data_IF_904836584019
#
_entry.id   IF_904836584019
#
_cell.length_a   1.000
_cell.length_b   1.000
_cell.length_c   1.000
_cell.angle_alpha   90.00
_cell.angle_beta   90.00
_cell.angle_gamma   90.00
#
_symmetry.space_group_name_H-M   'P 1'
#
loop_
_entity.id
_entity.type
_entity.pdbx_description
1 polymer ?
#
# COMPACT_ATOMS: atom_id res chain seq x y z
N UNK A 1 -3.40 -3.79 -4.30
CA UNK A 1 -4.47 -2.22 -4.25
C UNK A 1 -4.18 -2.13 -2.72
N UNK A 2 -4.08 -0.48 -1.96
CA UNK A 2 -3.83 -0.45 -0.62
C UNK A 2 -5.19 0.36 -0.52
N UNK A 3 -5.83 0.24 0.69
CA UNK A 3 -7.03 0.69 1.27
C UNK A 3 -6.27 2.06 2.33
N UNK A 4 -6.00 3.12 2.48
CA UNK A 4 -4.91 3.59 3.63
C UNK A 4 -6.35 4.83 4.01
N UNK A 5 -5.63 5.11 5.63
CA UNK A 5 -6.39 5.54 6.37
C UNK A 5 -7.29 5.05 7.12
N UNK A 6 -7.09 3.76 7.12
CA UNK A 6 -8.15 2.99 8.39
C UNK A 6 -7.82 3.48 10.17
N UNK A 7 -8.90 3.29 10.15
CA UNK A 7 -9.21 4.74 11.27
C UNK A 7 -9.93 3.31 12.66
N UNK A 8 -10.65 2.33 12.07
CA UNK A 8 -11.82 1.34 12.60
C UNK A 8 -11.34 -0.24 11.91
N UNK A 9 -11.43 -1.37 13.33
CA UNK A 9 -11.50 -2.47 12.84
C UNK A 9 -12.60 -2.93 11.88
N UNK A 10 -13.84 -2.72 11.92
CA UNK A 10 -14.71 -3.04 10.58
C UNK A 10 -14.68 -2.17 9.40
N UNK A 11 -13.69 -1.25 9.36
CA UNK A 11 -13.10 -0.90 8.01
C UNK A 11 -11.82 -1.40 7.24
N UNK A 12 -11.04 -2.09 8.63
CA UNK A 12 -9.75 -2.94 7.80
C UNK A 12 -10.53 -3.99 7.68
N UNK A 13 -11.30 -4.54 8.01
CA UNK A 13 -12.43 -6.07 7.68
C UNK A 13 -12.86 -6.00 6.28
N UNK A 14 -13.45 -4.72 6.14
CA UNK A 14 -14.12 -4.79 4.99
C UNK A 14 -13.18 -4.48 4.06
N UNK A 15 -12.37 -3.56 3.81
CA UNK A 15 -11.09 -3.78 2.96
C UNK A 15 -10.64 -4.48 2.40
N UNK A 16 -10.51 -5.67 3.61
CA UNK A 16 -9.93 -7.05 3.18
C UNK A 16 -10.63 -7.90 2.64
N UNK A 17 -12.05 -8.04 2.96
CA UNK A 17 -13.55 -8.81 2.51
C UNK A 17 -13.45 -8.61 1.10
N UNK A 18 -13.22 -7.18 0.21
CA UNK A 18 -13.43 -6.71 -0.44
C UNK A 18 -12.10 -6.99 -1.34
N UNK A 19 -10.84 -7.72 -1.36
CA UNK A 19 -10.30 -7.85 -2.17
C UNK A 19 -8.90 -6.98 -1.74
N UNK A 20 -8.85 -5.76 -0.61
CA UNK A 20 -7.36 -5.52 -0.50
C UNK A 20 -6.43 -6.08 -0.17
N UNK A 21 -5.21 -5.99 -0.78
CA UNK A 21 -4.03 -6.49 -0.70
C UNK A 21 -3.41 -5.91 0.87
N UNK A 22 -3.30 -4.60 0.41
CA UNK A 22 -2.54 -3.59 2.01
C UNK A 22 -4.06 -2.78 2.54
N UNK A 23 -3.58 -2.77 3.88
CA UNK A 23 -4.46 -1.55 4.78
C UNK A 23 -3.19 -0.50 5.10
N UNK A 24 -3.72 0.73 5.57
CA UNK A 24 -2.65 1.62 6.14
C UNK A 24 -3.09 2.68 6.97
N UNK A 25 -2.80 2.71 8.07
CA UNK A 25 -2.42 2.98 9.14
C UNK A 25 -1.47 4.64 9.12
N UNK A 26 -2.71 5.84 9.45
CA UNK A 26 -1.59 6.84 9.67
C UNK A 26 -1.20 7.16 11.18
N UNK A 27 -0.47 7.87 11.29
CA UNK A 27 0.66 8.28 12.54
C UNK A 27 0.45 9.47 12.58
N UNK A 28 1.26 10.10 11.17
CA UNK A 28 0.87 11.71 11.17
C UNK A 28 -0.42 12.44 11.51
N UNK A 29 -0.06 13.33 12.09
CA UNK A 29 -1.59 14.33 12.77
C UNK A 29 -2.28 14.56 11.31
N UNK A 30 -3.42 14.26 11.22
CA UNK A 30 -4.46 14.35 10.31
C UNK A 30 -5.78 13.62 10.83
N UNK A 31 -7.00 14.23 9.90
CA UNK A 31 -8.20 13.59 10.16
C UNK A 31 -7.88 11.86 10.71
N UNK A 32 -7.44 10.94 9.88
CA UNK A 32 -7.53 9.84 9.64
C UNK A 32 -6.44 9.17 10.24
N UNK A 33 -6.07 9.99 11.70
CA UNK A 33 -5.06 9.34 12.54
C UNK A 33 -5.35 8.65 13.45
N UNK A 34 -4.75 7.56 13.91
CA UNK A 34 -4.73 6.63 14.69
C UNK A 34 -3.94 6.38 15.85
N UNK A 35 -4.47 6.00 16.85
CA UNK A 35 -2.97 5.54 17.59
C UNK A 35 -2.57 3.99 17.70
N UNK A 36 -1.27 3.91 17.82
CA UNK A 36 -0.44 2.81 17.72
C UNK A 36 -0.84 1.67 18.14
N UNK A 37 -1.69 1.64 19.76
CA UNK A 37 -2.23 0.56 20.31
C UNK A 37 -3.90 0.25 19.33
N UNK A 38 -4.33 1.48 19.17
CA UNK A 38 -5.20 0.63 18.09
C UNK A 38 -5.54 0.33 16.97
N UNK A 39 -4.10 0.52 15.92
CA UNK A 39 -3.59 0.22 15.25
C UNK A 39 -3.01 -1.12 15.25
N UNK A 40 -2.52 -1.64 16.58
CA UNK A 40 -2.00 -3.03 17.12
C UNK A 40 -3.30 -4.08 16.93
N UNK A 41 -4.11 -3.30 18.19
CA UNK A 41 -5.24 -4.69 18.08
C UNK A 41 -5.89 -4.84 16.88
N UNK A 42 -5.94 -3.97 15.82
CA UNK A 42 -6.80 -4.09 14.78
C UNK A 42 -5.43 -5.11 13.61
N UNK A 43 -4.80 -4.71 13.77
CA UNK A 43 -3.57 -5.37 12.55
C UNK A 43 -3.51 -7.27 13.62
N UNK A 44 -3.84 -7.49 14.93
CA UNK A 44 -4.01 -9.00 14.84
C UNK A 44 -5.32 -9.81 14.66
N UNK A 45 -6.01 -8.90 14.31
CA UNK A 45 -7.12 -9.50 13.39
C UNK A 45 -7.41 -9.50 11.86
N UNK A 46 -6.29 -9.11 11.42
CA UNK A 46 -6.43 -9.37 10.14
C UNK A 46 -5.46 -10.54 9.17
N UNK A 47 -5.62 -11.25 8.43
CA UNK A 47 -5.31 -11.99 7.53
C UNK A 47 -3.76 -11.76 7.75
N UNK A 48 -2.70 -13.03 7.80
CA UNK A 48 -1.28 -12.16 7.84
C UNK A 48 -1.04 -12.23 6.25
N UNK A 49 -1.64 -13.02 5.64
CA UNK A 49 -1.08 -12.01 3.94
C UNK A 49 -1.30 -10.86 3.48
N UNK A 50 -2.29 -9.68 4.71
CA UNK A 50 -2.35 -8.46 4.38
C UNK A 50 -1.31 -7.39 4.79
N UNK A 51 -1.14 -7.08 3.81
CA UNK A 51 0.28 -6.42 3.92
C UNK A 51 -0.11 -4.76 4.86
N UNK A 52 0.29 -4.79 6.10
CA UNK A 52 -0.14 -3.54 7.24
C UNK A 52 0.93 -3.01 7.23
N UNK A 53 0.63 -1.25 6.53
CA UNK A 53 1.34 -0.29 6.43
C UNK A 53 1.03 1.03 7.39
N UNK A 54 2.66 1.00 7.92
CA UNK A 54 2.25 2.23 9.19
C UNK A 54 2.59 3.62 8.13
N UNK A 55 1.84 4.77 7.94
CA UNK A 55 1.97 5.91 7.33
C UNK A 55 2.81 7.11 8.40
N UNK A 56 3.98 7.43 7.93
CA UNK A 56 4.44 8.61 8.68
C UNK A 56 4.56 9.85 7.91
N UNK A 57 4.95 10.84 8.63
CA UNK A 57 5.43 11.52 7.87
C UNK A 57 6.06 12.74 9.21
N UNK A 58 8.08 13.04 8.24
CA UNK A 58 8.54 14.03 9.02
C UNK A 58 8.83 13.54 10.90
N UNK A 59 8.46 12.35 10.94
CA UNK A 59 8.77 11.19 12.38
C UNK A 59 10.37 10.76 12.74
N UNK A 60 10.38 11.05 13.81
CA UNK A 60 11.74 10.72 14.34
C UNK A 60 12.34 9.39 13.91
N UNK A 61 13.39 9.01 13.35
CA UNK A 61 13.37 7.12 12.85
C UNK A 61 13.53 6.32 13.88
N UNK A 62 13.73 6.67 15.30
CA UNK A 62 13.50 5.81 16.45
C UNK A 62 11.84 5.22 16.56
N UNK A 63 11.22 6.49 16.28
CA UNK A 63 9.39 6.52 17.10
C UNK A 63 8.80 5.27 15.87
N UNK A 64 9.27 5.81 14.37
CA UNK A 64 8.77 4.68 13.22
C UNK A 64 9.05 3.75 13.50
N UNK A 65 10.22 2.85 13.83
CA UNK A 65 11.11 1.69 14.28
C UNK A 65 10.07 1.37 15.38
N UNK A 66 9.71 1.91 16.62
CA UNK A 66 9.52 1.22 17.40
C UNK A 66 7.75 0.99 17.19
N UNK A 67 6.95 1.84 16.28
CA UNK A 67 5.19 1.61 16.33
C UNK A 67 5.73 0.38 15.06
N UNK A 68 6.02 0.74 14.20
CA UNK A 68 6.17 -0.75 13.73
C UNK A 68 6.05 -1.91 13.99
N UNK A 69 7.46 -2.04 14.81
CA UNK A 69 7.61 -3.18 15.50
C UNK A 69 6.35 -3.54 16.65
N UNK A 70 6.34 -2.53 17.67
CA UNK A 70 5.38 -3.18 18.48
C UNK A 70 4.00 -2.79 18.30
N UNK A 71 3.30 -2.64 17.02
CA UNK A 71 1.93 -2.73 16.29
C UNK A 71 1.83 -3.56 15.48
N UNK A 72 3.40 -4.38 15.48
CA UNK A 72 3.43 -5.50 14.18
C UNK A 72 2.53 -5.32 12.88
N UNK A 73 3.64 -4.51 12.46
CA UNK A 73 3.50 -3.40 10.86
C UNK A 73 4.54 -4.03 9.95
N UNK A 74 4.23 -4.79 8.80
CA UNK A 74 4.53 -4.69 7.90
C UNK A 74 5.47 -4.21 7.03
N UNK A 75 4.93 -2.70 7.09
CA UNK A 75 5.65 -1.75 6.30
C UNK A 75 5.63 -0.49 7.13
N UNK A 76 6.72 0.56 6.98
CA UNK A 76 6.77 1.72 7.35
C UNK A 76 6.57 2.63 6.09
N UNK A 77 5.66 3.69 5.57
CA UNK A 77 5.47 4.44 4.37
C UNK A 77 6.16 5.90 5.11
N UNK A 78 6.82 6.57 4.50
CA UNK A 78 7.47 7.92 5.20
C UNK A 78 6.89 8.63 3.60
N UNK A 79 6.35 9.77 4.39
CA UNK A 79 5.27 10.29 3.26
C UNK A 79 6.02 12.00 3.80
N UNK A 80 6.61 12.23 4.33
CA UNK A 80 7.63 13.41 4.07
C UNK A 80 8.36 13.70 3.59
N UNK A 81 9.64 14.60 4.21
CA UNK A 81 10.82 14.90 3.64
C UNK A 81 11.88 14.33 4.42
N UNK A 82 11.59 12.84 4.40
CA UNK A 82 12.74 12.17 5.20
C UNK A 82 13.63 11.81 4.47
N UNK A 83 14.78 11.91 4.86
CA UNK A 83 16.26 12.16 3.88
C UNK A 83 16.79 10.79 3.35
N UNK A 84 17.13 10.28 2.38
CA UNK A 84 17.49 8.97 1.75
C UNK A 84 18.60 8.39 3.11
N UNK A 85 19.35 8.62 4.12
CA UNK A 85 20.00 8.43 5.52
C UNK A 85 18.93 7.61 6.35
N UNK A 86 18.10 8.72 6.31
CA UNK A 86 16.79 8.47 7.55
C UNK A 86 16.03 7.02 7.17
N UNK A 87 15.38 7.20 5.60
CA UNK A 87 14.90 5.91 5.26
C UNK A 87 16.11 4.72 5.28
N UNK A 88 17.25 4.53 4.73
CA UNK A 88 17.97 3.23 4.86
C UNK A 88 17.81 3.40 6.20
N UNK A 89 18.41 4.03 7.14
CA UNK A 89 18.33 3.71 8.86
C UNK A 89 16.89 2.61 9.50
N UNK A 90 15.98 3.47 9.15
CA UNK A 90 14.51 2.53 9.01
C UNK A 90 14.32 1.54 8.57
N UNK A 91 15.05 1.58 7.28
CA UNK A 91 15.06 0.15 6.47
C UNK A 91 15.79 -1.02 6.97
N UNK A 92 16.71 -0.58 7.51
CA UNK A 92 17.70 -1.67 8.55
C UNK A 92 16.61 -2.48 9.91
N UNK A 93 15.71 -1.86 9.76
CA UNK A 93 15.26 -2.22 11.37
C UNK A 93 13.51 -2.52 11.19
N UNK A 94 13.27 -2.29 9.58
CA UNK A 94 11.48 -2.66 9.44
C UNK A 94 11.61 -3.32 8.52
N UNK A 95 10.87 -4.38 8.44
CA UNK A 95 10.62 -5.08 7.28
C UNK A 95 10.16 -4.89 5.62
N UNK A 96 9.83 -3.71 5.43
CA UNK A 96 9.78 -3.30 4.32
C UNK A 96 9.11 -1.57 4.48
N UNK A 97 10.08 -0.65 3.72
CA UNK A 97 9.84 1.02 3.40
C UNK A 97 9.62 0.95 2.12
N UNK A 98 8.11 1.94 2.01
CA UNK A 98 7.67 2.86 1.07
C UNK A 98 7.88 4.37 0.99
N UNK A 99 8.87 4.34 0.61
CA UNK A 99 8.97 6.19 0.18
C UNK A 99 7.77 6.98 -0.72
N UNK A 100 7.49 7.62 0.02
CA UNK A 100 6.42 8.47 -1.12
C UNK A 100 6.94 9.81 -1.41
N UNK A 101 6.78 10.27 -2.70
CA UNK A 101 7.35 11.32 -3.49
C UNK A 101 5.95 12.15 -3.96
N UNK A 102 6.09 13.52 -4.61
CA UNK A 102 5.05 13.73 -5.07
C UNK A 102 5.13 13.57 -6.37
N UNK A 103 4.84 14.08 -7.39
CA UNK A 103 4.39 13.53 -8.82
C UNK A 103 5.38 14.95 -8.92
N UNK A 104 6.40 14.57 -9.94
CA UNK A 104 7.37 15.23 -10.44
C UNK A 104 8.29 15.92 -9.97
N UNK A 105 8.74 15.18 -8.29
CA UNK A 105 9.55 16.03 -7.78
C UNK A 105 10.82 15.39 -8.28
N UNK A 106 12.28 16.15 -8.44
CA UNK A 106 12.87 16.00 -8.43
C UNK A 106 14.04 15.01 -7.69
N UNK A 107 13.74 14.56 -6.97
CA UNK A 107 14.25 13.32 -5.82
C UNK A 107 13.69 12.12 -6.60
N UNK A 108 13.14 11.65 -7.86
CA UNK A 108 12.30 10.51 -7.97
C UNK A 108 13.50 10.16 -8.85
N UNK A 109 14.52 11.08 -9.35
CA UNK A 109 15.38 10.39 -10.22
C UNK A 109 16.45 10.04 -9.33
N UNK A 110 16.74 9.85 -7.86
CA UNK A 110 17.51 9.39 -6.97
C UNK A 110 16.84 8.72 -5.70
N UNK A 111 15.72 7.67 -6.24
CA UNK A 111 15.20 7.53 -5.45
C UNK A 111 16.16 6.07 -4.83
N UNK A 112 16.24 5.50 -5.89
CA UNK A 112 17.82 4.79 -5.52
C UNK A 112 19.02 4.81 -4.22
N UNK A 113 18.86 6.05 -4.07
CA UNK A 113 19.55 6.38 -2.74
C UNK A 113 18.79 5.99 -1.24
N UNK A 114 17.43 6.09 -1.41
CA UNK A 114 16.63 5.72 -0.39
C UNK A 114 16.24 4.67 0.25
N UNK A 115 17.06 3.50 -0.40
CA UNK A 115 16.83 1.91 -0.04
C UNK A 115 15.75 1.82 0.38
N UNK A 116 14.44 1.84 -0.18
CA UNK A 116 13.74 1.57 -0.15
C UNK A 116 12.76 0.55 -1.21
N UNK A 117 11.67 -0.30 -0.68
CA UNK A 117 11.76 -1.14 -1.31
C UNK A 117 10.31 -1.42 -2.36
N UNK A 118 9.45 0.18 -2.39
CA UNK A 118 8.72 0.53 -3.30
C UNK A 118 8.75 1.89 -3.49
N UNK A 119 8.29 2.71 -4.30
CA UNK A 119 7.89 4.28 -4.07
C UNK A 119 6.72 4.42 -4.10
N UNK A 120 5.90 5.57 -3.50
CA UNK A 120 4.79 5.67 -3.83
C UNK A 120 4.89 7.21 -4.39
N UNK A 121 3.76 7.37 -5.66
CA UNK A 121 3.88 8.69 -6.46
C UNK A 121 2.84 9.43 -5.59
N UNK A 122 2.20 10.58 -4.92
CA UNK A 122 1.25 11.36 -4.44
C UNK A 122 0.97 12.18 -5.64
N UNK A 123 -0.04 13.15 -5.69
CA UNK A 123 -0.72 14.43 -6.25
C UNK A 123 0.70 15.11 -5.69
N UNK A 124 0.74 16.38 -6.54
CA UNK A 124 1.50 17.17 -6.17
C UNK A 124 1.24 17.92 -4.86
N UNK A 125 0.31 18.03 -4.68
CA UNK A 125 -0.56 18.01 -2.81
C UNK A 125 -0.94 17.01 -2.51
N UNK A 126 0.08 15.81 -1.44
CA UNK A 126 -0.89 15.21 -1.01
C UNK A 126 -1.75 15.29 -0.30
N UNK A 127 -2.62 14.59 -0.33
CA UNK A 127 -4.06 14.65 0.92
C UNK A 127 -5.05 15.34 0.54
N UNK A 128 -4.67 16.06 -0.51
CA UNK A 128 -5.74 17.16 -1.09
C UNK A 128 -7.29 15.86 -1.81
N UNK A 129 -7.05 14.98 -2.29
CA UNK A 129 -8.15 13.88 -2.96
C UNK A 129 -7.83 14.88 -4.33
N UNK A 130 -7.07 15.73 -5.11
CA UNK A 130 -7.25 16.38 -6.27
C UNK A 130 -6.55 15.31 -7.19
N UNK A 131 -7.25 15.19 -8.29
CA UNK A 131 -6.77 14.17 -9.41
C UNK A 131 -5.60 15.19 -9.98
N UNK A 132 -4.43 14.93 -10.12
CA UNK A 132 -3.56 15.25 -10.75
C UNK A 132 -2.80 15.24 -12.36
N UNK A 133 -2.24 15.47 -12.95
CA UNK A 133 -2.06 15.01 -14.42
C UNK A 133 -0.88 14.05 -14.45
N UNK A 134 -1.69 12.59 -14.61
CA UNK A 134 -0.63 11.11 -14.27
C UNK A 134 0.28 11.25 -15.32
N UNK A 135 0.61 12.00 -16.48
CA UNK A 135 1.97 11.79 -17.04
C UNK A 135 3.16 12.37 -16.35
N UNK A 136 2.91 12.75 -15.28
CA UNK A 136 3.79 13.27 -14.44
C UNK A 136 4.19 11.96 -13.50
N UNK A 137 3.78 11.06 -13.64
CA UNK A 137 4.41 9.56 -12.92
C UNK A 137 4.38 8.98 -13.97
N UNK A 138 4.13 9.12 -15.40
CA UNK A 138 4.90 8.12 -16.39
C UNK A 138 6.53 8.16 -16.55
N UNK A 139 7.24 9.28 -15.73
CA UNK A 139 8.76 8.89 -15.74
C UNK A 139 9.17 8.45 -14.84
N UNK A 140 8.44 6.75 -14.24
CA UNK A 140 8.43 6.31 -12.94
C UNK A 140 10.13 5.64 -13.38
N UNK A 141 10.43 5.67 -11.83
CA UNK A 141 12.06 4.93 -12.06
C UNK A 141 11.97 3.47 -12.43
N UNK A 142 12.72 3.06 -13.83
CA UNK A 142 12.71 1.73 -13.69
C UNK A 142 13.02 0.59 -13.19
N UNK A 143 12.46 -0.67 -13.22
CA UNK A 143 12.58 -1.89 -12.67
C UNK A 143 12.05 -1.44 -11.16
N UNK A 144 11.83 -0.46 -11.03
CA UNK A 144 11.01 0.09 -9.08
C UNK A 144 9.47 -0.57 -9.29
N UNK A 145 9.02 -1.27 -8.04
CA UNK A 145 7.54 -1.38 -7.36
C UNK A 145 6.92 0.12 -7.05
N UNK A 146 5.98 0.97 -7.98
CA UNK A 146 5.73 1.99 -8.24
C UNK A 146 4.09 2.00 -8.05
N UNK A 147 3.62 2.56 -6.89
CA UNK A 147 2.60 2.58 -6.24
C UNK A 147 1.84 3.76 -6.50
N UNK A 148 0.84 3.86 -7.09
CA UNK A 148 -0.10 5.52 -7.57
C UNK A 148 -0.82 5.52 -6.67
N UNK A 149 -0.80 7.16 -6.13
CA UNK A 149 -1.70 7.68 -5.38
C UNK A 149 -2.43 8.39 -5.27
N UNK A 150 -2.84 9.28 -4.65
CA UNK A 150 -3.74 11.61 -5.54
C UNK A 150 -4.39 11.13 -5.68
N UNK A 151 -5.75 11.82 -5.34
CA UNK A 151 -7.02 11.32 -5.92
C UNK A 151 -7.95 10.67 -6.32
N UNK A 152 -7.47 9.27 -6.26
CA UNK A 152 -8.08 8.11 -6.89
C UNK A 152 -9.30 8.06 -6.06
N UNK A 153 -10.70 7.26 -7.56
CA UNK A 153 -11.52 7.08 -7.26
C UNK A 153 -11.71 6.20 -7.82
N UNK A 154 -13.09 4.92 -7.26
CA UNK A 154 -13.62 3.92 -8.48
C UNK A 154 -13.49 4.71 -9.71
N UNK A 155 -14.22 5.59 -9.92
CA UNK A 155 -14.69 6.55 -11.34
C UNK A 155 -13.32 7.19 -12.21
N UNK A 156 -12.18 6.68 -11.57
CA UNK A 156 -10.75 7.29 -12.29
C UNK A 156 -9.50 5.98 -12.43
N UNK A 157 -9.75 5.21 -11.24
CA UNK A 157 -8.75 4.41 -11.01
C UNK A 157 -8.28 3.33 -12.37
N UNK A 158 -9.49 2.97 -12.82
CA UNK A 158 -8.87 2.08 -14.25
C UNK A 158 -8.26 2.82 -15.06
N UNK A 159 -8.48 4.04 -15.52
CA UNK A 159 -7.76 4.97 -16.67
C UNK A 159 -6.31 5.50 -16.14
N UNK A 160 -6.60 5.65 -15.23
CA UNK A 160 -5.01 5.86 -14.09
C UNK A 160 -3.91 4.64 -14.34
N UNK A 161 -4.56 3.44 -13.85
CA UNK A 161 -4.05 2.01 -14.42
C UNK A 161 -3.16 2.10 -15.91
N UNK A 162 -4.31 2.08 -16.84
CA UNK A 162 -4.17 2.03 -18.23
C UNK A 162 -2.92 2.91 -18.41
N UNK A 163 -3.15 4.08 -18.24
CA UNK A 163 -2.19 5.15 -18.52
C UNK A 163 -0.51 5.02 -17.68
N UNK A 164 -0.58 4.65 -16.44
CA UNK A 164 0.45 4.64 -15.50
C UNK A 164 1.08 3.73 -15.81
N UNK A 165 0.12 2.42 -15.77
CA UNK A 165 0.89 0.69 -15.80
C UNK A 165 1.78 1.01 -14.30
N UNK A 166 1.19 1.21 -13.00
CA UNK A 166 1.68 1.09 -12.18
C UNK A 166 2.04 -0.31 -11.32
N UNK A 167 2.38 -0.56 -10.30
CA UNK A 167 2.48 -1.82 -9.62
C UNK A 167 1.31 -1.90 -8.65
N UNK A 168 1.02 -1.07 -8.13
CA UNK A 168 0.11 -1.02 -7.18
C UNK A 168 -0.89 0.28 -7.26
N UNK A 169 -1.69 0.84 -6.40
CA UNK A 169 -2.32 1.90 -6.38
C UNK A 169 -2.93 1.72 -5.23
N UNK A 170 -2.93 3.39 -4.25
CA UNK A 170 -3.19 3.33 -2.83
C UNK A 170 -4.57 4.19 -3.03
N UNK A 171 -5.62 4.33 -2.21
CA UNK A 171 -6.32 4.88 -2.20
C UNK A 171 -6.74 5.45 -0.74
N UNK A 172 -7.58 6.69 -0.56
CA UNK A 172 -7.87 6.96 0.56
C UNK A 172 -9.37 7.78 0.63
N UNK A 173 -9.32 8.86 0.61
CA UNK A 173 -10.20 9.57 0.53
C UNK A 173 -11.47 9.43 -0.63
N UNK A 174 -11.13 8.99 -1.99
CA UNK A 174 -12.00 8.45 -2.76
C UNK A 174 -12.50 6.92 -2.87
N UNK A 175 -12.37 6.22 -1.67
CA UNK A 175 -13.66 5.37 -0.67
C UNK A 175 -14.01 5.95 0.35
N UNK A 176 -14.16 6.93 1.06
CA UNK A 176 -14.55 7.55 2.30
C UNK A 176 -16.26 8.21 1.99
N UNK A 177 -16.64 7.37 2.87
CA UNK A 177 -18.09 7.71 3.69
C UNK A 177 -18.45 9.51 3.54
N UNK A 178 -19.32 10.15 2.48
CA UNK A 178 -19.94 11.72 2.33
C UNK A 178 -20.40 11.66 3.92
N UNK A 179 -20.97 11.33 4.70
CA UNK A 179 -21.55 11.46 5.68
C UNK A 179 -21.12 10.50 7.27
N UNK A 180 -20.52 9.86 7.15
CA UNK A 180 -19.54 9.05 8.38
C UNK A 180 -19.03 10.13 9.03
N UNK A 181 -18.22 9.54 10.10
CA UNK A 181 -17.03 9.90 10.73
C UNK A 181 -15.61 10.49 9.55
N UNK A 182 -15.49 11.23 10.04
CA UNK A 182 -14.08 11.63 9.07
C UNK A 182 -12.94 10.75 9.38
N UNK A 183 -12.57 10.00 8.03
CA UNK A 183 -11.58 8.51 7.36
C UNK A 183 -12.46 7.63 7.15
N UNK A 184 -14.11 7.51 7.88
CA UNK A 184 -15.14 6.13 7.59
C UNK A 184 -14.57 5.03 6.14
N UNK A 185 -14.32 4.46 5.79
CA UNK A 185 -14.19 3.81 4.18
C UNK A 185 -16.11 3.68 4.01
N UNK A 186 -16.69 3.68 2.92
CA UNK A 186 -17.59 3.53 2.05
C UNK A 186 -18.02 1.99 1.36
N UNK A 187 -18.66 0.78 1.82
CA UNK A 187 -18.81 -0.15 1.80
C UNK A 187 -18.78 0.11 0.39
N UNK A 188 -19.56 0.32 -0.46
CA UNK A 188 -19.79 0.42 -2.17
C UNK A 188 -18.80 0.90 -3.01
N UNK A 189 -17.63 2.11 -2.52
CA UNK A 189 -17.02 2.70 -3.04
C UNK A 189 -15.94 1.62 -2.85
N UNK A 190 -15.27 1.11 -1.34
CA UNK A 190 -13.92 0.38 -1.65
C UNK A 190 -14.70 -0.76 -2.89
N UNK A 191 -15.58 -1.62 -2.16
CA UNK A 191 -15.63 -2.61 -3.42
C UNK A 191 -15.77 -2.12 -4.92
N UNK A 192 -16.55 -1.12 -5.62
CA UNK A 192 -16.31 -0.53 -6.79
C UNK A 192 -14.82 -0.13 -7.06
N UNK A 193 -14.39 0.49 -6.14
CA UNK A 193 -12.31 0.91 -6.38
C UNK A 193 -11.83 -0.80 -7.09
N UNK A 194 -11.96 -1.66 -6.01
CA UNK A 194 -11.44 -2.50 -5.92
C UNK A 194 -11.59 -3.71 -7.06
N UNK A 195 -13.10 -3.57 -7.67
CA UNK A 195 -13.31 -3.85 -8.94
C UNK A 195 -12.97 -3.56 -10.36
N UNK A 196 -13.12 -2.10 -10.27
CA UNK A 196 -12.22 -1.41 -11.18
C UNK A 196 -10.83 -1.46 -11.63
N UNK A 197 -10.04 -1.33 -10.63
CA UNK A 197 -8.71 -1.22 -10.64
C UNK A 197 -8.48 -2.91 -10.76
N UNK A 198 -9.21 -4.17 -10.27
CA UNK A 198 -8.90 -5.51 -11.01
C UNK A 198 -9.10 -5.63 -12.56
N UNK A 199 -10.33 -4.84 -13.00
CA UNK A 199 -10.77 -5.24 -14.34
C UNK A 199 -9.98 -3.97 -15.10
N UNK A 200 -8.79 -3.24 -14.61
CA UNK A 200 -8.07 -2.62 -15.29
C UNK A 200 -6.57 -3.15 -15.47
N UNK A 201 -6.29 -4.56 -14.89
CA UNK A 201 -5.09 -5.46 -15.33
C UNK A 201 -5.37 -6.20 -16.16
N UNK A 202 -3.89 -6.00 -17.04
CA UNK A 202 -3.89 -7.30 -18.29
C UNK A 202 -4.27 -8.62 -17.66
N UNK A 203 -4.94 -9.41 -18.59
CA UNK A 203 -4.97 -11.06 -17.97
C UNK A 203 -3.64 -11.39 -17.49
N UNK A 204 -3.74 -11.71 -15.95
CA UNK A 204 -2.18 -12.50 -15.88
C UNK A 204 -1.66 -13.65 -16.53
N UNK A 205 -0.82 -13.15 -17.16
CA UNK A 205 0.16 -14.00 -17.72
C UNK A 205 0.03 -15.76 -16.66
N UNK A 206 -0.27 -17.01 -17.41
CA UNK A 206 -0.28 -18.05 -16.38
C UNK A 206 1.20 -18.56 -16.09
N UNK A 207 1.24 -18.48 -14.60
CA UNK A 207 2.71 -18.36 -14.09
C UNK A 207 3.43 -20.26 -14.99
N UNK A 208 4.39 -19.57 -15.30
CA UNK A 208 4.84 -21.00 -15.92
C UNK A 208 5.15 -22.03 -14.61
N UNK A 209 4.15 -22.83 -15.02
CA UNK A 209 4.07 -23.92 -14.02
C UNK A 209 5.62 -23.89 -14.36
N UNK A 210 6.61 -24.49 -13.30
CA UNK A 210 8.26 -24.77 -12.83
C UNK A 210 7.20 -26.29 -13.23
N UNK A 211 7.62 -26.81 -13.91
CA UNK A 211 7.98 -28.70 -14.58
C UNK A 211 8.49 -28.88 -13.33
N UNK A 212 8.62 -28.93 -11.87
CA UNK A 212 9.14 -29.62 -10.89
C UNK A 212 8.90 -31.14 -11.81
N UNK A 213 9.54 -31.37 -12.77
CA UNK A 213 9.82 -32.74 -13.41
C UNK A 213 10.33 -33.80 -11.43
N UNK A 214 9.25 -34.27 -11.53
CA UNK A 214 9.32 -35.23 -10.42
C UNK A 214 8.90 -35.12 -9.10
N UNK A 215 8.14 -34.24 -8.56
CA UNK A 215 7.33 -34.01 -7.13
C UNK A 215 6.05 -33.80 -7.57
N UNK A 216 5.24 -35.01 -8.33
CA UNK A 216 3.56 -35.02 -7.97
C UNK A 216 3.19 -34.90 -6.77
N UNK A 217 2.56 -34.54 -6.33
CA UNK A 217 1.10 -34.56 -5.49
C UNK A 217 1.83 -35.71 -4.20
N UNK A 218 2.85 -35.43 -3.04
CA UNK A 218 3.40 -37.00 -2.09
C UNK A 218 2.03 -37.88 -2.26
N UNK A 219 1.94 -38.99 -2.54
CA UNK A 219 1.26 -39.77 -2.06
C UNK A 219 1.19 -40.50 -1.27
N UNK A 220 1.19 -40.46 0.34
CA UNK A 220 0.71 -41.16 1.05
C UNK A 220 0.21 -42.51 1.51
N UNK A 221 0.14 -43.28 0.10
CA UNK A 221 -0.55 -44.23 0.13
C UNK A 221 0.20 -45.46 -0.53
N UNK A 222 1.48 -44.85 -0.94
CA UNK A 222 2.15 -45.21 -1.87
C UNK A 222 3.72 -46.12 -0.68
N UNK A 223 3.61 -45.17 0.71
CA UNK A 223 5.00 -45.65 1.50
C UNK A 223 4.76 -46.70 2.34
N UNK A 224 2.78 -47.49 2.52
CA UNK A 224 2.65 -48.73 2.95
C UNK A 224 2.78 -49.85 2.46
N UNK A 225 3.67 -49.92 1.55
CA UNK A 225 3.66 -51.35 0.55
C UNK A 225 4.99 -51.37 0.43
N UNK A 226 5.99 -51.47 1.39
CA UNK A 226 7.30 -51.55 1.11
C UNK A 226 7.76 -52.19 2.48
#
# INVERSE_FOLDING_TARGET
MKICGITREDDALLAVAMGADAVGFVFAPSKRQIAPSIARDIVRRLPPEILTVGVFRDEAPSRVIDIVNTAGLRAAQLHGHESAETSRLIRARVPLVIKAFPAGDPELDRVDDYGADAVLIDSPRPGSGEVFDWSLAEGRPDGRRVILAGGLTPGNVADAIRQVGPWGVDVASGVESDRGEPGQKDARRVKAFVEAARGALPPRAPRPVDDLDGFGPYDWMEDDAR
#
